data_IF_572059050873
#
_entry.id   IF_572059050873
#
_cell.length_a   1.000
_cell.length_b   1.000
_cell.length_c   1.000
_cell.angle_alpha   90.00
_cell.angle_beta   90.00
_cell.angle_gamma   90.00
#
_symmetry.space_group_name_H-M   'P 1'
#
loop_
_entity.id
_entity.type
_entity.pdbx_description
1 polymer ?
#
# COMPACT_ATOMS: atom_id res chain seq x y z
N UNK A 1 -27.93 -24.11 -46.03
CA UNK A 1 -28.40 -23.58 -44.99
C UNK A 1 -26.74 -23.70 -44.08
N UNK A 2 -26.36 -22.33 -44.33
CA UNK A 2 -24.76 -22.46 -43.73
C UNK A 2 -24.56 -22.32 -42.59
N UNK A 3 -24.18 -22.65 -41.53
CA UNK A 3 -23.74 -22.33 -40.33
C UNK A 3 -22.24 -21.65 -40.33
N UNK A 4 -22.41 -20.20 -40.07
CA UNK A 4 -21.77 -19.44 -40.14
C UNK A 4 -21.37 -19.11 -38.14
N UNK A 5 -19.82 -20.26 -38.41
CA UNK A 5 -19.13 -20.00 -37.08
C UNK A 5 -18.66 -18.65 -36.70
N UNK A 6 -19.23 -18.06 -35.38
CA UNK A 6 -18.82 -17.07 -34.86
C UNK A 6 -18.36 -17.73 -33.74
N UNK A 7 -16.97 -17.54 -34.43
CA UNK A 7 -15.71 -17.83 -33.01
C UNK A 7 -14.88 -16.51 -33.57
N UNK A 8 -14.68 -15.56 -32.51
CA UNK A 8 -13.51 -14.85 -32.55
C UNK A 8 -13.85 -13.44 -32.45
N UNK A 9 -14.12 -12.83 -31.60
CA UNK A 9 -13.63 -11.53 -30.91
C UNK A 9 -13.93 -11.48 -29.59
N UNK A 10 -13.25 -11.96 -28.67
CA UNK A 10 -12.52 -11.47 -27.48
C UNK A 10 -11.37 -11.10 -28.13
N UNK A 11 -10.81 -10.02 -28.65
CA UNK A 11 -9.65 -9.42 -28.55
C UNK A 11 -9.25 -9.83 -27.22
N UNK A 12 -8.00 -10.73 -27.42
CA UNK A 12 -6.82 -10.64 -26.24
C UNK A 12 -6.12 -9.49 -25.95
N UNK A 13 -6.78 -8.13 -25.54
CA UNK A 13 -5.90 -6.81 -24.59
C UNK A 13 -5.34 -8.31 -23.57
N UNK A 14 -4.40 -8.21 -23.78
CA UNK A 14 -3.07 -8.47 -22.44
C UNK A 14 -3.64 -7.99 -21.47
N UNK A 15 -4.63 -8.23 -20.90
CA UNK A 15 -4.31 -7.66 -19.33
C UNK A 15 -3.73 -7.01 -19.12
N UNK A 16 -3.32 -5.59 -18.89
CA UNK A 16 -2.23 -5.10 -18.52
C UNK A 16 -2.14 -5.81 -16.76
N UNK A 17 -1.05 -5.68 -16.66
CA UNK A 17 -0.87 -5.91 -14.89
C UNK A 17 -0.85 -4.78 -14.10
N UNK A 18 -1.55 -4.90 -12.93
CA UNK A 18 -1.86 -3.76 -12.03
C UNK A 18 -0.93 -2.77 -11.51
N UNK A 19 0.52 -2.99 -11.70
CA UNK A 19 1.42 -2.51 -11.86
C UNK A 19 1.51 -1.40 -13.01
N UNK A 20 1.52 -2.07 -13.94
CA UNK A 20 0.97 -0.96 -15.49
C UNK A 20 0.20 -0.30 -15.36
N UNK A 21 -0.83 -0.63 -14.98
CA UNK A 21 -2.63 -0.32 -14.71
C UNK A 21 -2.28 1.27 -13.96
N UNK A 22 -2.18 1.11 -13.13
CA UNK A 22 -1.68 2.20 -11.77
C UNK A 22 -1.18 3.03 -12.40
N UNK A 23 0.43 3.23 -12.99
CA UNK A 23 0.41 4.43 -13.87
C UNK A 23 -0.34 5.13 -14.66
N UNK A 24 -1.39 4.71 -15.14
CA UNK A 24 -2.79 5.03 -16.15
C UNK A 24 -3.53 6.32 -14.75
N UNK A 25 -3.51 5.78 -13.50
CA UNK A 25 -4.26 6.46 -13.09
C UNK A 25 -3.56 7.58 -11.81
N UNK A 26 -2.50 7.28 -11.70
CA UNK A 26 -1.67 7.75 -10.01
C UNK A 26 -0.21 8.17 -10.59
N UNK A 27 0.42 9.31 -10.82
CA UNK A 27 1.41 9.52 -10.55
C UNK A 27 2.07 9.71 -8.78
N UNK A 28 3.24 9.09 -8.58
CA UNK A 28 4.32 8.84 -8.04
C UNK A 28 4.64 10.43 -7.30
N UNK A 29 4.81 11.10 -5.99
CA UNK A 29 4.83 12.64 -5.87
C UNK A 29 6.13 12.76 -4.85
N UNK A 30 6.90 13.13 -5.54
CA UNK A 30 8.38 12.73 -4.25
C UNK A 30 8.05 14.35 -3.20
N UNK A 31 8.35 13.53 -1.69
CA UNK A 31 8.11 13.99 -0.73
C UNK A 31 9.42 14.16 -0.04
N UNK A 32 9.63 15.97 0.56
CA UNK A 32 10.83 16.18 0.69
C UNK A 32 11.54 15.15 2.18
N UNK A 33 12.95 14.69 1.97
CA UNK A 33 13.98 15.09 1.36
C UNK A 33 13.48 14.35 0.19
N UNK A 34 13.78 15.14 -1.23
CA UNK A 34 13.32 14.34 -2.44
C UNK A 34 13.91 13.34 -3.24
N UNK A 35 14.15 12.72 -2.48
CA UNK A 35 15.87 11.51 -2.52
C UNK A 35 15.38 10.16 -2.43
N UNK A 36 14.40 9.53 -2.76
CA UNK A 36 13.88 8.26 -2.17
C UNK A 36 14.49 7.96 -3.30
N UNK A 37 14.87 6.50 -3.27
CA UNK A 37 15.58 5.21 -3.38
C UNK A 37 15.32 3.88 -2.77
N UNK A 38 14.71 3.45 -3.28
CA UNK A 38 14.71 1.99 -2.68
C UNK A 38 15.54 0.84 -2.48
N UNK A 39 16.53 0.75 -1.19
CA UNK A 39 17.54 0.16 -0.92
C UNK A 39 16.87 -1.39 -0.04
N UNK A 40 16.61 -2.67 -0.23
CA UNK A 40 16.65 -3.41 0.34
C UNK A 40 17.46 -3.42 1.71
N UNK A 41 17.46 -3.15 3.05
CA UNK A 41 17.78 -3.07 4.25
C UNK A 41 17.79 -1.62 4.68
N UNK A 42 17.03 -1.09 4.15
CA UNK A 42 17.12 0.55 4.34
C UNK A 42 15.83 1.08 4.84
N UNK A 43 15.58 2.35 5.20
CA UNK A 43 14.64 2.86 5.80
C UNK A 43 13.97 3.43 4.85
N UNK A 44 12.67 3.09 4.91
CA UNK A 44 11.74 4.30 4.09
C UNK A 44 10.56 4.28 5.00
N UNK A 45 9.89 5.58 4.75
CA UNK A 45 8.55 6.20 5.77
C UNK A 45 7.31 5.80 5.07
N UNK A 46 7.79 6.65 3.66
CA UNK A 46 6.28 7.01 2.72
C UNK A 46 6.34 7.00 1.40
N UNK A 47 5.37 6.51 0.56
CA UNK A 47 5.34 6.73 -0.75
C UNK A 47 3.97 7.54 -0.58
N UNK A 48 3.90 8.89 -1.89
CA UNK A 48 2.64 9.60 -2.00
C UNK A 48 2.28 9.28 -3.26
N UNK A 49 0.90 9.19 -3.62
CA UNK A 49 0.41 8.82 -4.98
C UNK A 49 -0.59 10.06 -4.75
N UNK A 50 -0.60 10.81 -6.58
CA UNK A 50 -1.69 11.80 -6.75
C UNK A 50 -2.41 11.16 -7.96
N UNK A 51 -4.01 11.42 -8.21
CA UNK A 51 -4.52 10.99 -9.33
C UNK A 51 -4.00 11.54 -10.48
N UNK A 52 -3.93 11.06 -12.06
CA UNK A 52 -3.56 12.09 -12.96
C UNK A 52 -4.60 12.94 -13.28
N UNK A 53 -5.42 12.26 -13.42
CA UNK A 53 -7.22 13.20 -13.26
C UNK A 53 -7.74 13.62 -12.32
N UNK A 54 -7.69 14.87 -11.90
CA UNK A 54 -8.34 14.79 -10.57
C UNK A 54 -9.67 15.13 -10.55
N UNK A 55 -10.24 14.62 -9.55
CA UNK A 55 -11.92 13.93 -9.62
C UNK A 55 -12.56 14.51 -8.34
N UNK A 56 -12.18 15.28 -7.79
CA UNK A 56 -12.51 15.89 -6.39
C UNK A 56 -12.24 14.72 -4.83
N UNK A 57 -11.83 13.33 -5.06
CA UNK A 57 -12.20 12.60 -4.57
C UNK A 57 -11.06 12.76 -3.31
N UNK A 58 -11.15 11.72 -2.45
CA UNK A 58 -11.02 11.36 -0.82
C UNK A 58 -8.89 11.20 -0.75
N UNK A 59 -8.47 11.57 0.41
CA UNK A 59 -7.52 11.34 0.67
C UNK A 59 -7.54 10.16 1.44
N UNK A 60 -6.21 9.34 1.60
CA UNK A 60 -6.37 7.90 2.14
C UNK A 60 -4.66 7.79 2.97
N UNK A 61 -4.89 7.09 3.36
CA UNK A 61 -3.50 6.65 4.19
C UNK A 61 -3.54 4.62 4.52
N UNK A 62 -2.37 3.94 3.97
CA UNK A 62 -2.91 2.95 3.69
C UNK A 62 -1.24 2.39 4.40
N UNK A 63 -1.46 1.44 5.61
CA UNK A 63 -0.40 1.05 6.48
C UNK A 63 -0.04 -0.61 6.36
N UNK A 64 0.73 -0.44 5.57
CA UNK A 64 1.30 -2.13 5.06
C UNK A 64 2.59 -2.30 5.96
N UNK A 65 2.68 -3.65 5.69
CA UNK A 65 4.05 -4.72 6.92
C UNK A 65 5.77 -3.88 6.25
N UNK A 66 5.48 -3.59 4.85
CA UNK A 66 6.68 -3.10 3.84
C UNK A 66 7.46 -3.91 3.85
N UNK A 67 7.33 -4.28 2.27
CA UNK A 67 8.17 -5.04 1.34
C UNK A 67 8.25 -4.30 -0.21
N UNK A 68 8.28 -3.54 -0.40
CA UNK A 68 6.99 -2.78 -1.71
C UNK A 68 8.72 -1.96 -2.32
N UNK A 69 9.24 -2.48 -3.68
CA UNK A 69 10.30 -1.91 -4.19
C UNK A 69 9.87 -1.12 -4.49
N UNK A 70 8.76 -0.24 -4.70
CA UNK A 70 8.01 1.06 -5.40
C UNK A 70 8.99 2.11 -5.61
N UNK A 71 9.77 2.98 -6.65
CA UNK A 71 11.07 3.47 -6.24
C UNK A 71 10.60 4.61 -8.02
N UNK A 72 11.59 5.40 -8.02
CA UNK A 72 12.15 6.08 -9.99
C UNK A 72 12.99 5.84 -10.03
N UNK A 73 12.49 4.88 -11.52
CA UNK A 73 13.82 4.85 -12.18
C UNK A 73 14.62 5.72 -12.34
N UNK A 74 14.21 7.04 -13.05
CA UNK A 74 14.77 8.11 -13.26
C UNK A 74 14.35 9.39 -12.46
N UNK A 75 15.11 9.98 -11.49
CA UNK A 75 15.15 10.44 -10.69
C UNK A 75 14.15 12.32 -11.34
N UNK A 76 14.78 12.52 -12.81
CA UNK A 76 14.33 13.35 -13.38
C UNK A 76 12.95 13.67 -14.40
N UNK A 77 12.43 12.06 -14.00
CA UNK A 77 11.35 11.81 -15.34
C UNK A 77 10.38 11.44 -14.38
N UNK A 78 9.54 11.42 -14.68
CA UNK A 78 8.04 10.84 -14.07
C UNK A 78 8.02 9.01 -14.13
N UNK A 79 9.23 8.42 -14.30
CA UNK A 79 9.07 7.51 -14.56
C UNK A 79 9.64 6.52 -13.49
N UNK A 80 8.40 5.66 -12.82
CA UNK A 80 8.08 5.54 -11.40
C UNK A 80 8.32 3.48 -11.81
N UNK A 81 8.09 2.47 -10.76
CA UNK A 81 8.00 1.10 -11.07
C UNK A 81 6.89 0.51 -9.83
N UNK A 82 5.75 0.46 -10.10
CA UNK A 82 4.90 0.33 -9.01
C UNK A 82 5.37 -1.14 -8.67
N UNK A 83 5.49 -2.20 -7.59
CA UNK A 83 5.50 -3.16 -7.45
C UNK A 83 4.08 -3.90 -7.64
N UNK A 84 3.98 -4.93 -7.39
CA UNK A 84 2.61 -5.57 -7.17
C UNK A 84 1.64 -5.33 -6.21
N UNK A 85 2.50 -4.89 -4.69
CA UNK A 85 1.27 -4.66 -3.69
C UNK A 85 0.72 -3.32 -4.37
N UNK A 86 1.72 -2.01 -4.43
CA UNK A 86 1.48 -0.79 -4.70
C UNK A 86 0.63 -0.70 -5.67
N UNK A 87 0.64 -1.62 -6.80
CA UNK A 87 -0.25 -1.70 -8.41
C UNK A 87 -1.53 -1.90 -8.00
N UNK A 88 -1.51 -3.22 -6.86
CA UNK A 88 -2.96 -3.59 -6.66
C UNK A 88 -3.56 -2.44 -5.51
N UNK A 89 -2.90 -1.73 -4.50
CA UNK A 89 -3.34 -0.83 -4.09
C UNK A 89 -4.26 0.27 -4.75
N UNK A 90 -3.42 1.04 -5.91
CA UNK A 90 -3.45 1.86 -6.62
C UNK A 90 -4.74 1.50 -7.46
N UNK A 91 -4.83 0.73 -7.92
CA UNK A 91 -6.07 0.20 -8.36
C UNK A 91 -7.39 -0.05 -7.97
N UNK A 92 -7.30 -0.62 -7.04
CA UNK A 92 -8.16 -0.76 -5.82
C UNK A 92 -8.73 0.69 -5.67
N UNK A 93 -7.57 1.75 -5.11
CA UNK A 93 -8.20 2.98 -4.88
C UNK A 93 -8.87 3.66 -6.22
N UNK A 94 -8.64 3.21 -7.18
CA UNK A 94 -8.92 3.94 -8.69
C UNK A 94 -10.60 3.39 -8.62
N UNK A 95 -10.51 2.18 -8.62
CA UNK A 95 -11.40 1.21 -9.16
C UNK A 95 -13.15 1.23 -7.89
N UNK A 96 -12.89 1.31 -6.93
CA UNK A 96 -13.46 1.34 -5.59
C UNK A 96 -14.91 2.09 -6.30
N UNK A 97 -15.94 1.41 -6.25
CA UNK A 97 -17.27 2.15 -6.88
C UNK A 97 -17.65 2.85 -5.24
N UNK A 98 -17.23 2.47 -4.51
CA UNK A 98 -18.42 3.32 -3.15
C UNK A 98 -17.54 4.82 -2.69
N UNK A 99 -15.90 4.71 -3.09
CA UNK A 99 -15.24 5.82 -2.66
C UNK A 99 -14.20 6.06 -3.67
N UNK A 100 -14.11 7.07 -3.70
CA UNK A 100 -12.97 7.82 -5.40
C UNK A 100 -12.13 8.77 -4.34
N UNK A 101 -11.08 7.64 -4.67
CA UNK A 101 -9.34 8.76 -3.50
C UNK A 101 -8.82 9.23 -4.98
N UNK A 102 -8.52 10.41 -4.61
CA UNK A 102 -7.35 10.82 -5.23
C UNK A 102 -5.47 10.95 -4.61
N UNK A 103 -5.30 11.23 -3.27
CA UNK A 103 -4.53 11.37 -2.88
C UNK A 103 -4.36 9.85 -2.17
N UNK A 104 -3.33 9.32 -2.52
CA UNK A 104 -2.85 8.21 -1.46
C UNK A 104 -1.80 8.22 -0.97
N UNK A 105 -1.64 7.57 0.43
CA UNK A 105 -0.41 7.71 1.22
C UNK A 105 -0.09 5.82 1.62
N UNK A 106 0.91 5.50 1.01
CA UNK A 106 1.51 3.83 1.20
C UNK A 106 2.16 4.64 1.96
N UNK A 107 1.99 3.99 3.87
CA UNK A 107 2.94 4.65 4.78
C UNK A 107 3.34 2.91 5.45
N UNK A 108 4.26 3.23 6.12
CA UNK A 108 5.37 1.65 6.71
C UNK A 108 4.71 1.47 8.01
N UNK A 109 4.35 -0.10 8.11
CA UNK A 109 4.25 -0.78 10.13
C UNK A 109 5.96 -0.13 10.49
N UNK A 110 6.60 -0.76 10.26
CA UNK A 110 8.46 -0.23 9.45
C UNK A 110 9.00 0.15 9.32
N UNK A 111 9.82 1.13 9.21
CA UNK A 111 10.67 1.72 8.04
C UNK A 111 11.77 0.97 7.85
N UNK A 112 11.97 -0.04 7.95
CA UNK A 112 12.69 -0.84 7.38
C UNK A 112 12.54 -1.88 6.25
N UNK A 113 12.72 -1.42 5.14
CA UNK A 113 12.31 -2.10 3.99
C UNK A 113 12.90 -3.40 3.68
N UNK A 114 12.67 -4.67 3.69
CA UNK A 114 12.81 -6.37 2.94
C UNK A 114 11.81 -6.24 2.41
N UNK A 115 11.61 -6.71 1.70
CA UNK A 115 10.59 -8.23 0.95
C UNK A 115 11.03 -9.67 1.48
N UNK A 116 12.13 -10.04 2.23
CA UNK A 116 12.57 -11.32 2.32
C UNK A 116 12.01 -11.31 4.19
N UNK A 117 10.93 -12.11 4.37
CA UNK A 117 11.05 -12.44 5.88
C UNK A 117 12.16 -12.96 6.37
N UNK A 118 13.48 -13.44 5.85
CA UNK A 118 14.37 -13.98 6.89
C UNK A 118 15.50 -12.59 7.07
N UNK A 119 15.36 -11.78 6.30
CA UNK A 119 15.80 -10.87 7.10
C UNK A 119 15.43 -9.73 8.02
N UNK A 120 13.84 -10.39 8.61
CA UNK A 120 13.16 -9.18 9.31
C UNK A 120 13.24 -10.09 10.65
N UNK A 121 14.25 -11.93 10.94
CA UNK A 121 14.59 -12.45 11.95
C UNK A 121 15.57 -11.77 12.58
N UNK A 122 14.64 -11.76 13.60
CA UNK A 122 15.99 -11.93 15.11
C UNK A 122 16.16 -10.24 15.21
N UNK A 123 15.27 -9.50 14.71
CA UNK A 123 14.98 -8.02 14.83
C UNK A 123 14.62 -7.38 15.82
N UNK A 124 14.90 -6.75 16.56
CA UNK A 124 14.16 -5.84 17.80
C UNK A 124 13.62 -4.43 16.82
N UNK A 125 11.92 -4.04 17.57
CA UNK A 125 11.61 -3.53 17.23
C UNK A 125 12.09 -2.01 16.89
N UNK A 126 13.05 -1.31 17.71
CA UNK A 126 13.83 -0.39 17.15
C UNK A 126 14.89 -0.53 16.10
N UNK A 127 15.26 -1.48 15.88
CA UNK A 127 16.09 -1.72 14.60
C UNK A 127 14.88 -1.53 13.71
N UNK A 128 14.10 -2.21 13.75
CA UNK A 128 13.18 -2.16 12.44
C UNK A 128 12.05 -1.13 12.03
N UNK A 129 11.97 -0.18 13.16
CA UNK A 129 11.48 0.82 12.99
C UNK A 129 12.11 2.23 13.97
N UNK A 130 12.59 3.25 12.48
CA UNK A 130 12.72 4.40 13.47
C UNK A 130 11.76 5.62 13.04
N UNK A 131 12.26 6.06 14.30
CA UNK A 131 11.21 6.70 15.23
C UNK A 131 10.62 7.81 13.91
N UNK A 132 11.22 8.57 13.09
CA UNK A 132 11.06 9.28 12.01
C UNK A 132 9.56 8.49 11.61
N UNK A 133 9.88 7.33 10.85
CA UNK A 133 8.82 6.63 10.52
C UNK A 133 7.32 6.83 11.52
N UNK A 134 7.01 7.12 12.57
CA UNK A 134 6.15 7.48 13.24
C UNK A 134 5.32 8.72 13.46
N UNK A 135 7.03 10.09 13.05
CA UNK A 135 6.24 11.02 13.02
C UNK A 135 5.34 10.98 11.63
N UNK A 136 5.89 10.26 10.26
CA UNK A 136 4.99 10.64 9.24
C UNK A 136 3.79 9.73 9.29
N UNK A 137 3.62 8.83 9.94
CA UNK A 137 2.43 8.23 10.02
C UNK A 137 1.61 9.03 11.09
N UNK A 138 1.85 9.47 12.16
CA UNK A 138 1.05 10.43 13.23
C UNK A 138 0.67 11.46 12.04
N UNK A 139 1.48 12.64 11.04
CA UNK A 139 1.13 13.58 10.41
C UNK A 139 0.26 13.49 9.38
N UNK A 140 0.41 12.09 8.63
CA UNK A 140 -0.58 11.86 7.71
C UNK A 140 -2.07 11.66 8.17
N UNK A 141 -1.39 10.23 8.97
CA UNK A 141 -3.24 9.87 9.44
C UNK A 141 -3.96 10.75 10.24
N UNK A 142 -3.35 11.69 10.60
CA UNK A 142 -4.05 12.73 11.28
C UNK A 142 -4.88 13.83 10.17
N UNK A 143 -4.47 13.63 8.85
CA UNK A 143 -4.70 14.79 8.07
C UNK A 143 -5.88 14.08 6.58
N UNK A 144 -5.95 12.95 6.56
CA UNK A 144 -6.37 12.22 5.65
C UNK A 144 -7.78 11.86 6.34
N UNK A 145 -8.59 11.15 5.14
CA UNK A 145 -9.95 10.83 5.10
C UNK A 145 -10.27 9.42 5.95
N UNK A 146 -9.45 8.86 5.41
CA UNK A 146 -9.50 7.28 6.11
C UNK A 146 -8.31 6.80 6.25
N UNK A 147 -8.00 5.87 7.27
CA UNK A 147 -6.86 5.26 7.48
C UNK A 147 -7.09 3.87 7.41
N UNK A 148 -6.38 2.98 6.30
CA UNK A 148 -6.49 1.85 6.41
C UNK A 148 -4.79 0.87 6.78
N UNK A 149 -5.82 -0.14 8.01
CA UNK A 149 -4.63 -0.64 7.83
C UNK A 149 -4.70 -2.11 7.34
N UNK A 150 -3.11 -2.70 6.89
CA UNK A 150 -3.28 -3.51 5.92
C UNK A 150 -1.36 -3.78 6.09
N UNK A 151 -1.53 -4.68 7.08
CA UNK A 151 -0.12 -5.33 7.33
C UNK A 151 -0.22 -6.81 7.31
N UNK A 152 -1.24 -7.71 7.46
CA UNK A 152 -0.97 -8.78 7.33
C UNK A 152 -0.55 -9.62 8.61
N UNK A 153 0.18 -10.89 8.47
CA UNK A 153 0.51 -11.63 9.41
C UNK A 153 2.16 -11.12 9.41
N UNK A 154 2.72 -10.60 8.89
CA UNK A 154 4.18 -10.17 9.26
C UNK A 154 4.90 -11.15 9.60
N UNK A 155 4.94 -12.33 8.51
CA UNK A 155 6.09 -13.23 8.41
C UNK A 155 7.95 -12.87 8.71
N UNK A 156 8.07 -13.64 9.59
CA UNK A 156 9.45 -13.14 9.97
C UNK A 156 9.86 -12.66 10.75
N UNK A 157 9.26 -11.26 11.37
CA UNK A 157 8.91 -10.56 12.71
C UNK A 157 8.62 -11.40 13.72
N UNK A 158 9.20 -11.57 15.38
CA UNK A 158 8.61 -12.44 16.48
C UNK A 158 7.10 -11.80 16.57
N UNK A 159 6.70 -12.65 17.02
CA UNK A 159 5.19 -12.34 17.24
C UNK A 159 4.73 -11.16 18.62
N UNK A 160 5.80 -10.84 19.19
CA UNK A 160 5.79 -9.91 20.48
C UNK A 160 6.49 -8.89 20.19
N UNK A 161 7.37 -8.98 19.43
CA UNK A 161 7.58 -7.31 18.36
C UNK A 161 6.52 -6.60 17.38
N UNK A 162 6.17 -8.14 16.70
CA UNK A 162 4.84 -7.13 15.94
C UNK A 162 3.37 -7.18 16.94
N UNK A 163 3.41 -7.59 18.18
CA UNK A 163 2.62 -7.24 18.90
C UNK A 163 2.78 -5.81 20.00
N UNK A 164 4.02 -5.61 20.02
CA UNK A 164 4.29 -4.30 20.93
C UNK A 164 4.14 -3.21 19.75
N UNK A 165 4.55 -3.23 18.43
CA UNK A 165 4.66 -2.55 17.39
C UNK A 165 3.14 -2.00 16.79
N UNK A 166 2.10 -3.10 17.21
CA UNK A 166 0.30 -2.79 16.99
C UNK A 166 -0.12 -1.73 17.89
N UNK A 167 0.78 -1.99 18.90
CA UNK A 167 0.57 -1.56 20.36
C UNK A 167 0.45 0.02 20.43
N UNK A 168 1.69 0.33 19.93
CA UNK A 168 2.86 1.48 19.37
C UNK A 168 1.54 2.51 18.07
N UNK A 169 1.47 1.53 17.26
CA UNK A 169 0.58 1.77 15.70
C UNK A 169 -0.64 2.40 16.60
N UNK A 170 -1.74 1.90 16.81
CA UNK A 170 -2.55 1.72 17.46
C UNK A 170 -2.80 3.17 18.55
N UNK A 171 -1.65 3.85 19.34
CA UNK A 171 -1.99 4.84 20.10
C UNK A 171 -1.52 6.03 18.89
N UNK A 172 -0.57 5.95 18.33
CA UNK A 172 -0.39 6.82 17.23
C UNK A 172 -1.94 7.40 16.00
N UNK A 173 -2.30 6.01 16.02
CA UNK A 173 -3.78 6.54 15.36
C UNK A 173 -5.27 6.74 15.92
N UNK A 174 -4.90 6.90 17.41
CA UNK A 174 -6.01 7.27 18.06
C UNK A 174 -6.53 8.83 17.26
N UNK A 175 -8.03 8.39 17.63
CA UNK A 175 -8.54 9.78 16.91
C UNK A 175 -8.93 9.44 15.32
N UNK A 176 -8.34 8.57 14.69
CA UNK A 176 -8.24 8.29 13.17
C UNK A 176 -9.49 7.90 12.92
N UNK A 177 -10.21 7.90 11.61
CA UNK A 177 -11.11 7.12 11.12
C UNK A 177 -10.59 5.78 10.61
N UNK A 178 -10.31 4.70 11.10
CA UNK A 178 -9.65 3.51 11.26
C UNK A 178 -10.50 2.55 10.04
N UNK A 179 -10.31 1.39 9.32
CA UNK A 179 -10.44 0.57 8.49
C UNK A 179 -9.46 -0.62 8.08
N UNK A 180 -10.23 -1.82 7.59
CA UNK A 180 -9.14 -2.62 6.92
C UNK A 180 -10.02 -2.75 5.57
N UNK A 181 -9.36 -3.79 4.48
CA UNK A 181 -10.03 -4.00 3.29
C UNK A 181 -10.06 -5.82 3.44
N UNK A 182 -11.45 -5.97 3.22
CA UNK A 182 -12.54 -7.23 3.24
C UNK A 182 -12.31 -8.07 4.48
N UNK A 183 -12.41 -9.34 5.05
CA UNK A 183 -12.62 -10.25 5.85
C UNK A 183 -10.65 -10.02 6.37
N UNK A 184 -10.26 -10.20 7.63
CA UNK A 184 -9.19 -10.46 8.46
C UNK A 184 -8.83 -11.84 8.24
N UNK A 185 -7.64 -11.85 7.91
CA UNK A 185 -6.33 -12.93 7.76
C UNK A 185 -7.38 -14.49 8.38
N UNK A 186 -7.43 -15.69 7.80
CA UNK A 186 -7.88 -16.91 7.97
C UNK A 186 -7.59 -17.36 9.71
N UNK A 187 -6.90 -16.80 10.19
CA UNK A 187 -6.44 -16.41 11.99
C UNK A 187 -7.34 -15.68 12.28
N UNK A 188 -8.40 -14.59 12.10
CA UNK A 188 -9.22 -13.58 12.65
C UNK A 188 -8.68 -13.14 12.72
N UNK A 189 -7.24 -12.60 12.66
CA UNK A 189 -6.52 -11.35 14.29
C UNK A 189 -5.55 -10.71 13.32
N UNK A 190 -5.43 -10.13 12.27
CA UNK A 190 -5.09 -9.28 11.59
C UNK A 190 -5.54 -8.95 9.88
N UNK A 191 -5.44 -7.44 9.48
CA UNK A 191 -6.25 -7.03 8.36
C UNK A 191 -5.26 -7.65 7.50
N UNK A 192 -6.10 -7.96 6.38
CA UNK A 192 -5.32 -8.58 4.83
C UNK A 192 -4.26 -7.69 4.15
N UNK A 193 -3.18 -8.35 4.31
CA UNK A 193 -1.72 -7.54 3.89
C UNK A 193 -2.26 -6.89 1.54
N UNK A 194 -1.84 -5.77 1.77
CA UNK A 194 -1.92 -5.56 0.20
C UNK A 194 -1.92 -6.33 -0.78
N UNK A 195 -0.97 -7.31 -1.19
CA UNK A 195 -1.09 -8.49 -1.87
C UNK A 195 -2.54 -9.23 -2.05
N UNK A 196 -3.33 -9.36 -1.25
CA UNK A 196 -4.76 -9.82 -1.42
C UNK A 196 -6.01 -8.81 -2.10
N UNK A 197 -5.20 -7.85 -1.99
CA UNK A 197 -6.24 -6.63 -2.34
C UNK A 197 -6.90 -6.87 -4.09
N UNK A 198 -7.29 -8.08 -4.53
CA UNK A 198 -8.05 -7.98 -5.80
C UNK A 198 -9.20 -8.41 -5.65
N UNK A 199 -10.64 -7.51 -6.57
CA UNK A 199 -11.35 -7.55 -7.11
C UNK A 199 -12.14 -6.27 -6.25
N UNK A 200 -13.20 -6.29 -5.83
CA UNK A 200 -13.68 -5.25 -5.02
C UNK A 200 -14.36 -5.60 -3.51
N UNK A 201 -12.94 -5.90 -2.67
CA UNK A 201 -13.45 -5.99 -1.30
C UNK A 201 -14.07 -4.80 -0.57
N UNK A 202 -14.87 -5.19 0.67
CA UNK A 202 -15.50 -4.06 1.21
C UNK A 202 -14.58 -3.26 2.44
N UNK A 203 -15.11 -2.21 2.27
CA UNK A 203 -14.07 -1.56 3.50
C UNK A 203 -14.77 -1.60 4.75
N UNK A 204 -13.89 -1.93 5.72
CA UNK A 204 -14.83 -2.59 6.98
C UNK A 204 -14.19 -1.36 8.04
N UNK A 205 -14.67 -0.89 9.53
CA UNK A 205 -14.30 0.11 10.26
C UNK A 205 -13.76 -1.12 11.41
N UNK A 206 -12.48 -1.10 11.46
CA UNK A 206 -11.17 -1.61 12.56
C UNK A 206 -11.86 -0.85 14.32
#
# INVERSE_FOLDING_TARGET
MVYTSSSIYRSEQLMKSNSARSKEYYRLIRIKPDDYSYTVGKHRYVLKFESIVPRNGMSVAIIQMNGSSTDWKNATKLDWSPDPTIGKVLCWCNENKQKTFDKIYCLNLWSYADPHPRGLRGKENAELNHAVNDRWIAKICKNVDYVIVAHGDCNGVDSTVLKERKKQLYKLLQGCNLYHVGDLTKKGSNPRHGRGWNGSPSLNLL
#
